data_IF_945448357808
#
_entry.id   IF_945448357808
#
_cell.length_a   1.000
_cell.length_b   1.000
_cell.length_c   1.000
_cell.angle_alpha   90.00
_cell.angle_beta   90.00
_cell.angle_gamma   90.00
#
_symmetry.space_group_name_H-M   'P 1'
#
loop_
_entity.id
_entity.type
_entity.pdbx_description
1 polymer ?
#
# COMPACT_ATOMS: atom_id res chain seq x y z
N UNK A 1 14.92 -28.74 -9.12
CA UNK A 1 15.51 -27.40 -9.73
C UNK A 1 14.81 -26.81 -9.12
N UNK A 2 15.95 -26.13 -8.31
CA UNK A 2 16.21 -25.04 -7.34
C UNK A 2 15.54 -23.55 -8.41
N UNK A 3 14.66 -22.65 -7.51
CA UNK A 3 14.23 -21.60 -7.59
C UNK A 3 15.36 -20.41 -8.29
N UNK A 4 15.62 -20.79 -9.73
CA UNK A 4 16.84 -19.40 -9.87
C UNK A 4 15.94 -18.21 -9.92
N UNK A 5 16.24 -17.45 -9.50
CA UNK A 5 15.77 -15.85 -9.70
C UNK A 5 16.96 -15.18 -10.09
N UNK A 6 17.00 -14.86 -11.49
CA UNK A 6 18.03 -14.13 -12.71
C UNK A 6 18.40 -12.99 -11.87
N UNK A 7 19.65 -12.50 -12.11
CA UNK A 7 20.40 -11.13 -11.48
C UNK A 7 19.28 -10.05 -11.68
N UNK A 8 19.04 -9.52 -13.35
CA UNK A 8 17.94 -8.83 -14.09
C UNK A 8 17.02 -8.51 -12.83
N UNK A 9 15.94 -9.96 -13.00
CA UNK A 9 14.80 -9.71 -12.18
C UNK A 9 14.98 -9.36 -10.74
N UNK A 10 16.07 -9.56 -9.88
CA UNK A 10 16.03 -9.45 -8.37
C UNK A 10 16.35 -8.13 -8.36
N UNK A 11 17.24 -7.34 -9.29
CA UNK A 11 17.30 -5.97 -9.50
C UNK A 11 16.61 -5.37 -9.71
N UNK A 12 15.68 -5.72 -10.73
CA UNK A 12 14.41 -4.87 -10.73
C UNK A 12 13.50 -4.64 -9.49
N UNK A 13 13.27 -5.91 -8.87
CA UNK A 13 12.01 -6.54 -8.05
C UNK A 13 12.75 -5.25 -6.33
N UNK A 14 13.60 -5.57 -6.41
CA UNK A 14 15.04 -4.83 -5.26
C UNK A 14 14.23 -3.53 -5.14
N UNK A 15 14.23 -2.65 -6.99
CA UNK A 15 14.51 -1.20 -7.02
C UNK A 15 13.07 -1.06 -7.21
N UNK A 16 12.21 -2.02 -7.59
CA UNK A 16 10.79 -1.48 -7.56
C UNK A 16 10.01 -1.28 -6.00
N UNK A 17 10.20 -2.34 -5.45
CA UNK A 17 10.22 -2.12 -3.71
C UNK A 17 11.02 -1.58 -2.92
N UNK A 18 11.89 -0.70 -3.54
CA UNK A 18 12.64 0.49 -2.76
C UNK A 18 13.91 -0.32 -1.67
N UNK A 19 14.35 -1.43 -1.92
CA UNK A 19 14.47 -2.63 -0.94
C UNK A 19 14.42 -2.48 0.61
N UNK A 20 12.70 -2.34 0.72
CA UNK A 20 11.48 -2.44 1.40
C UNK A 20 10.60 -3.78 1.54
N UNK A 21 10.47 -4.12 2.42
CA UNK A 21 9.16 -5.34 3.02
C UNK A 21 7.81 -4.79 2.59
N UNK A 22 7.37 -5.25 1.17
CA UNK A 22 6.21 -4.64 0.82
C UNK A 22 4.86 -5.02 1.57
N UNK A 23 5.21 -5.57 2.98
CA UNK A 23 4.01 -5.64 3.68
C UNK A 23 4.21 -4.75 5.31
N UNK A 24 5.98 -4.25 5.57
CA UNK A 24 5.37 -3.88 6.66
C UNK A 24 6.55 -2.23 6.74
N UNK A 25 7.34 -2.54 5.52
CA UNK A 25 8.06 -1.42 5.35
C UNK A 25 9.45 -1.88 5.65
N UNK A 26 9.91 -2.68 6.69
CA UNK A 26 11.44 -3.25 6.85
C UNK A 26 12.11 -3.48 6.29
N UNK A 27 13.35 -2.84 5.92
CA UNK A 27 15.00 -2.88 5.04
C UNK A 27 15.61 -4.01 5.82
N UNK A 28 15.45 -5.00 6.74
CA UNK A 28 16.31 -6.12 7.57
C UNK A 28 16.01 -7.08 7.05
N UNK A 29 16.49 -7.93 6.73
CA UNK A 29 16.33 -9.80 6.55
C UNK A 29 14.89 -9.98 5.37
N UNK A 30 15.76 -9.20 4.10
CA UNK A 30 14.46 -9.35 3.15
C UNK A 30 15.21 -10.62 2.49
N UNK A 31 13.61 -11.08 1.88
CA UNK A 31 13.71 -12.33 0.57
C UNK A 31 13.06 -12.15 -0.11
N UNK A 32 13.23 -12.33 -1.40
CA UNK A 32 12.48 -12.22 -2.45
C UNK A 32 11.18 -13.67 -2.38
N UNK A 33 10.18 -13.43 -2.29
CA UNK A 33 9.06 -13.94 -2.31
C UNK A 33 8.17 -13.69 -3.16
N UNK A 34 7.02 -15.51 -3.48
CA UNK A 34 6.77 -15.11 -4.86
C UNK A 34 4.78 -14.76 -4.37
N UNK A 35 3.90 -13.75 -5.18
CA UNK A 35 2.89 -13.69 -5.31
C UNK A 35 2.30 -14.57 -5.09
N UNK A 36 2.18 -15.47 -6.18
CA UNK A 36 1.90 -16.91 -6.19
C UNK A 36 2.95 -18.20 -5.95
N UNK A 37 2.86 -19.01 -5.35
CA UNK A 37 3.35 -19.82 -4.88
C UNK A 37 4.18 -20.49 -5.91
N UNK A 38 5.51 -20.88 -5.82
CA UNK A 38 5.93 -21.56 -6.85
C UNK A 38 5.43 -23.01 -6.84
N UNK A 39 4.89 -23.52 -5.79
CA UNK A 39 4.19 -24.90 -6.12
C UNK A 39 2.86 -24.70 -6.83
N UNK A 40 2.04 -23.94 -7.15
CA UNK A 40 1.67 -23.78 -8.30
C UNK A 40 2.19 -23.83 -9.69
N UNK A 41 3.22 -23.68 -10.05
CA UNK A 41 3.88 -23.34 -10.83
C UNK A 41 4.04 -21.79 -11.42
N UNK A 42 3.82 -20.90 -11.01
CA UNK A 42 4.01 -19.71 -11.00
C UNK A 42 5.45 -19.30 -11.00
N UNK A 43 6.06 -18.25 -12.70
CA UNK A 43 7.10 -18.19 -12.87
C UNK A 43 7.70 -17.26 -12.03
N UNK A 44 9.19 -17.33 -12.06
CA UNK A 44 9.89 -16.33 -10.95
C UNK A 44 10.22 -14.64 -11.80
N UNK A 45 9.10 -14.36 -12.24
CA UNK A 45 8.99 -12.73 -12.71
C UNK A 45 8.88 -12.16 -11.95
N UNK A 46 9.26 -10.25 -11.94
CA UNK A 46 9.60 -9.39 -11.77
C UNK A 46 7.94 -9.15 -11.19
N UNK A 47 7.22 -9.41 -12.07
CA UNK A 47 5.68 -9.34 -11.49
C UNK A 47 5.16 -10.02 -10.50
N UNK A 48 5.86 -11.34 -10.41
CA UNK A 48 5.26 -12.63 -9.54
C UNK A 48 6.11 -12.29 -8.14
N UNK A 49 7.07 -11.36 -8.08
CA UNK A 49 8.01 -11.67 -6.92
C UNK A 49 7.69 -10.73 -6.18
N UNK A 50 7.88 -10.05 -5.00
CA UNK A 50 7.96 -8.84 -3.85
C UNK A 50 9.25 -9.82 -2.88
N UNK A 51 9.50 -7.64 -2.35
CA UNK A 51 10.41 -8.45 -0.90
C UNK A 51 9.89 -8.27 0.14
N UNK A 52 9.89 -9.59 1.05
CA UNK A 52 9.33 -9.23 2.20
C UNK A 52 10.81 -9.75 3.34
N UNK A 53 10.23 -8.83 4.41
CA UNK A 53 10.97 -9.45 5.38
C UNK A 53 10.83 -10.77 5.81
N UNK A 54 11.22 -11.37 6.65
CA UNK A 54 11.50 -12.80 7.29
C UNK A 54 10.15 -13.10 8.23
N UNK A 55 10.35 -12.44 8.98
CA UNK A 55 8.69 -12.33 9.91
C UNK A 55 7.74 -12.39 8.80
N UNK A 56 7.56 -11.32 7.72
CA UNK A 56 6.18 -11.03 7.01
C UNK A 56 6.14 -12.21 6.52
N UNK A 57 7.42 -13.05 5.69
CA UNK A 57 7.11 -14.22 4.61
C UNK A 57 6.98 -14.84 5.16
N UNK A 58 7.43 -15.43 6.80
CA UNK A 58 6.68 -16.59 7.65
C UNK A 58 4.95 -16.72 7.99
N UNK A 59 4.71 -14.98 8.03
CA UNK A 59 3.25 -14.67 8.45
C UNK A 59 2.41 -15.10 7.27
N UNK A 60 2.82 -14.41 6.12
CA UNK A 60 1.94 -15.09 4.61
C UNK A 60 2.09 -16.45 4.15
N UNK A 61 3.15 -17.43 4.26
CA UNK A 61 3.01 -18.72 3.70
C UNK A 61 2.86 -18.99 2.86
N UNK A 62 1.86 -19.61 2.33
CA UNK A 62 1.26 -20.36 1.11
C UNK A 62 -0.27 -19.77 1.06
N UNK A 63 -0.09 -19.05 1.51
CA UNK A 63 -2.01 -18.61 1.80
C UNK A 63 -1.66 -17.39 1.00
N UNK A 64 -2.42 -18.24 -0.52
CA UNK A 64 -2.83 -16.89 -1.46
C UNK A 64 -4.63 -17.16 -1.55
N UNK A 65 -4.89 -16.36 -2.02
CA UNK A 65 -6.16 -16.21 -2.17
C UNK A 65 -6.69 -15.98 -3.58
N UNK A 66 -8.00 -16.79 -4.00
CA UNK A 66 -8.46 -16.59 -5.43
C UNK A 66 -9.25 -15.33 -5.04
N UNK A 67 -9.40 -14.64 -6.21
CA UNK A 67 -10.77 -13.59 -5.93
C UNK A 67 -12.45 -14.32 -6.01
N UNK A 68 -12.56 -13.76 -5.57
CA UNK A 68 -14.08 -14.50 -6.11
C UNK A 68 -15.16 -13.94 -6.99
N UNK A 69 -14.56 -12.93 -7.79
CA UNK A 69 -14.82 -12.74 -9.20
C UNK A 69 -15.06 -13.32 -10.23
N UNK A 70 -12.82 -13.13 -10.35
CA UNK A 70 -12.60 -13.90 -11.62
C UNK A 70 -11.47 -15.38 -11.34
N UNK A 71 -11.74 -15.62 -10.28
CA UNK A 71 -10.86 -16.39 -10.01
C UNK A 71 -9.35 -16.54 -9.63
N UNK A 72 -9.08 -15.33 -10.00
CA UNK A 72 -7.56 -15.21 -10.33
C UNK A 72 -6.89 -15.35 -8.88
N UNK A 73 -5.65 -15.45 -8.80
CA UNK A 73 -4.54 -15.59 -7.72
C UNK A 73 -4.39 -14.04 -6.96
N UNK A 74 -4.62 -13.64 -6.32
CA UNK A 74 -4.66 -12.56 -5.74
C UNK A 74 -3.22 -12.32 -4.33
N UNK A 75 -2.44 -11.26 -4.38
CA UNK A 75 -1.58 -11.25 -3.45
C UNK A 75 -2.00 -11.01 -2.06
N UNK A 76 -1.24 -11.49 -0.56
CA UNK A 76 -1.70 -11.69 0.51
C UNK A 76 -2.07 -10.61 0.96
N UNK A 77 -1.62 -9.79 0.45
CA UNK A 77 -1.75 -7.77 0.42
C UNK A 77 -2.67 -7.16 -0.29
N UNK A 78 -2.64 -7.43 -1.72
CA UNK A 78 -3.33 -6.70 -2.30
C UNK A 78 -4.75 -5.98 -2.62
N UNK A 79 -4.89 -4.95 -2.01
CA UNK A 79 -6.00 -4.23 -2.07
C UNK A 79 -6.61 -4.34 -3.13
N UNK A 80 -6.65 -4.82 -4.24
CA UNK A 80 -7.29 -4.96 -5.50
C UNK A 80 -6.81 -6.04 -5.99
N UNK A 81 -7.80 -6.85 -7.06
CA UNK A 81 -7.31 -7.88 -7.77
C UNK A 81 -6.87 -7.05 -9.43
N UNK A 82 -5.67 -7.75 -9.73
CA UNK A 82 -4.73 -7.54 -10.62
C UNK A 82 -5.78 -7.97 -11.94
N UNK A 83 -6.38 -8.55 -11.59
CA UNK A 83 -7.29 -9.25 -13.20
C UNK A 83 -8.13 -8.09 -13.50
N UNK A 84 -9.28 -8.48 -12.50
CA UNK A 84 -11.03 -7.88 -12.69
C UNK A 84 -10.33 -6.45 -11.59
N UNK A 85 -9.57 -5.88 -11.17
CA UNK A 85 -9.89 -4.87 -10.43
C UNK A 85 -10.95 -4.47 -9.48
N UNK A 86 -11.23 -5.82 -9.17
CA UNK A 86 -12.33 -5.52 -7.82
C UNK A 86 -11.40 -5.54 -6.75
N UNK A 87 -12.19 -4.74 -5.72
CA UNK A 87 -11.61 -4.17 -4.22
C UNK A 87 -11.46 -6.07 -3.60
N UNK A 88 -10.22 -5.85 -2.71
CA UNK A 88 -10.43 -7.28 -1.93
C UNK A 88 -10.19 -6.73 -0.26
N UNK A 89 -11.23 -7.23 0.19
CA UNK A 89 -10.99 -6.86 2.06
C UNK A 89 -10.07 -7.63 1.94
N UNK A 90 -8.92 -6.87 2.34
CA UNK A 90 -7.30 -7.79 3.48
C UNK A 90 -7.59 -7.45 4.68
N UNK A 91 -7.69 -8.22 5.66
CA UNK A 91 -7.79 -8.30 7.05
C UNK A 91 -6.14 -8.05 7.27
N UNK A 92 -5.68 -6.69 6.56
CA UNK A 92 -4.32 -6.58 7.15
C UNK A 92 -4.37 -5.95 8.51
N UNK A 93 -4.17 -6.09 9.61
CA UNK A 93 -3.55 -5.53 10.85
C UNK A 93 -2.48 -4.74 10.43
N UNK A 94 -2.29 -3.23 10.49
CA UNK A 94 -1.25 -2.29 10.56
C UNK A 94 -0.32 -2.66 8.84
N UNK A 95 -0.83 -2.23 7.91
CA UNK A 95 -0.26 -1.64 7.02
C UNK A 95 0.43 -0.11 6.95
N UNK A 96 1.77 0.16 7.54
CA UNK A 96 2.24 1.75 7.49
C UNK A 96 2.02 2.67 6.37
N UNK A 97 1.58 1.87 5.53
CA UNK A 97 1.48 3.27 3.80
C UNK A 97 0.42 3.43 4.27
N UNK A 98 -0.58 2.39 4.51
CA UNK A 98 -2.05 3.20 4.77
C UNK A 98 -2.38 4.11 5.55
N UNK A 99 -1.98 4.30 6.66
CA UNK A 99 -2.09 4.88 7.76
C UNK A 99 -1.38 6.02 8.38
N UNK A 100 -0.21 6.41 7.13
CA UNK A 100 0.46 7.90 7.15
C UNK A 100 -0.16 8.45 6.39
N UNK A 101 -0.71 8.25 5.22
CA UNK A 101 -1.19 9.40 4.06
C UNK A 101 -2.90 9.54 4.63
N UNK A 102 -3.20 8.56 5.29
CA UNK A 102 -4.95 9.15 5.42
C UNK A 102 -4.68 10.12 6.46
N UNK A 103 -4.27 10.05 8.26
CA UNK A 103 -3.40 11.32 8.76
C UNK A 103 -3.18 12.84 8.63
N UNK A 104 -2.30 12.60 7.57
CA UNK A 104 -1.38 13.58 7.27
C UNK A 104 -2.54 14.47 6.03
N UNK A 105 -3.29 14.20 5.35
CA UNK A 105 -4.20 14.70 4.65
C UNK A 105 -5.34 15.35 5.56
N UNK A 106 -5.98 14.50 6.09
CA UNK A 106 -6.65 14.92 7.03
C UNK A 106 -6.67 16.59 7.68
N UNK A 107 -5.21 16.22 8.36
CA UNK A 107 -4.75 17.37 9.32
C UNK A 107 -4.15 18.84 8.46
N UNK A 108 -4.17 18.42 7.18
CA UNK A 108 -3.90 20.05 6.01
C UNK A 108 -5.35 20.44 5.64
N UNK A 109 -6.41 19.37 5.31
CA UNK A 109 -7.54 19.91 5.23
C UNK A 109 -8.39 20.72 6.30
N UNK A 110 -8.30 19.82 7.90
CA UNK A 110 -8.85 21.16 9.24
C UNK A 110 -8.30 21.97 9.54
N UNK A 111 -6.99 22.14 8.91
CA UNK A 111 -5.92 23.37 9.18
C UNK A 111 -6.22 24.35 8.31
N UNK A 112 -6.79 23.98 6.94
CA UNK A 112 -7.27 24.97 5.71
C UNK A 112 -8.40 25.48 6.07
N UNK A 113 -9.85 24.48 6.78
CA UNK A 113 -10.64 24.95 7.17
C UNK A 113 -11.11 26.10 8.31
N UNK A 114 -9.81 25.82 9.02
CA UNK A 114 -10.12 26.49 9.90
C UNK A 114 -9.72 28.35 9.74
N UNK A 115 -8.85 28.33 9.24
CA UNK A 115 -8.14 29.39 8.21
C UNK A 115 -8.74 30.04 7.36
N UNK A 116 -10.02 29.76 6.81
CA UNK A 116 -10.77 30.41 6.20
C UNK A 116 -11.97 30.37 7.31
N UNK A 117 -12.30 29.86 7.74
CA UNK A 117 -13.15 29.94 8.91
C UNK A 117 -13.05 31.46 9.57
N UNK A 118 -11.56 31.92 10.02
CA UNK A 118 -11.08 32.78 10.98
C UNK A 118 -11.01 33.79 9.63
N UNK A 119 -10.81 33.73 8.67
CA UNK A 119 -10.72 34.84 7.51
C UNK A 119 -12.11 35.17 7.43
N UNK A 120 -12.92 34.62 7.00
CA UNK A 120 -14.39 35.05 6.90
C UNK A 120 -15.16 35.82 8.00
N UNK A 121 -14.59 35.48 9.42
CA UNK A 121 -15.30 35.62 10.44
C UNK A 121 -14.66 37.37 10.67
N UNK A 122 -13.06 37.42 10.56
CA UNK A 122 -12.30 38.62 10.52
C UNK A 122 -12.78 39.60 9.26
N UNK A 123 -13.33 39.08 8.37
CA UNK A 123 -13.74 39.90 6.82
C UNK A 123 -15.41 40.30 7.63
N UNK A 124 -16.29 39.28 8.08
CA UNK A 124 -17.36 39.97 8.77
C UNK A 124 -17.54 40.59 10.11
N UNK A 125 -16.34 40.89 10.75
CA UNK A 125 -16.54 41.82 11.60
C UNK A 125 -15.35 43.03 11.37
N UNK A 126 -15.29 42.78 10.25
CA UNK A 126 -14.24 44.31 9.45
C UNK A 126 -15.18 45.23 8.78
N UNK A 127 -16.06 44.45 7.80
CA UNK A 127 -17.01 45.18 6.50
C UNK A 127 -18.70 45.27 7.45
N UNK A 128 -19.02 44.45 7.90
CA UNK A 128 -20.29 44.70 8.77
C UNK A 128 -20.39 45.88 9.36
N UNK A 129 -19.33 46.71 10.44
CA UNK A 129 -19.67 47.67 10.93
C UNK A 129 -19.99 49.31 10.05
N UNK A 130 -19.43 49.25 9.20
CA UNK A 130 -19.39 50.20 8.02
C UNK A 130 -20.75 50.55 7.23
N UNK A 131 -21.37 49.38 7.40
CA UNK A 131 -23.23 49.91 6.57
C UNK A 131 -24.19 50.25 7.52
N UNK A 132 -24.13 49.83 9.18
CA UNK A 132 -24.92 50.69 10.02
C UNK A 132 -24.38 51.88 10.99
N UNK A 133 -23.48 52.78 9.83
CA UNK A 133 -23.76 54.60 10.23
C UNK A 133 -24.71 55.33 9.74
#
# INVERSE_FOLDING_TARGET
MGRYISKAVRDEVFERDRGRCQLCGSTSNLEFDHITPFSKGAPATAGNLQLLCHQCNRMKRDKTKKCPECSSWIAHDAAFCHSCGRMVPHRIRNSPVVDSVSRWSLANYVGLLILIGIGLYLLASWFVPQFFR
#
